data_IF_374600591288
#
_entry.id   IF_374600591288
#
_cell.length_a   1.000
_cell.length_b   1.000
_cell.length_c   1.000
_cell.angle_alpha   90.00
_cell.angle_beta   90.00
_cell.angle_gamma   90.00
#
_symmetry.space_group_name_H-M   'P 1'
#
loop_
_entity.id
_entity.type
_entity.pdbx_description
1 polymer ?
#
# COMPACT_ATOMS: atom_id res chain seq x y z
N UNK A 1 33.55 51.38 -11.11
CA UNK A 1 32.34 50.57 -11.94
C UNK A 1 32.50 49.51 -11.35
N UNK A 2 31.11 49.92 -10.14
CA UNK A 2 30.64 48.62 -9.03
C UNK A 2 29.85 47.22 -10.01
N UNK A 3 30.43 46.33 -10.08
CA UNK A 3 29.67 44.98 -11.07
C UNK A 3 28.82 44.86 -10.11
N UNK A 4 27.28 44.84 -9.98
CA UNK A 4 26.27 44.46 -9.39
C UNK A 4 26.41 42.69 -9.56
N UNK A 5 26.16 42.29 -8.18
CA UNK A 5 26.30 40.02 -8.64
C UNK A 5 24.56 40.08 -9.45
N UNK A 6 24.67 38.74 -9.92
CA UNK A 6 23.70 38.36 -10.43
C UNK A 6 22.39 38.17 -9.78
N UNK A 7 21.21 38.17 -9.68
CA UNK A 7 20.34 38.09 -8.90
C UNK A 7 19.53 36.18 -9.21
N UNK A 8 19.52 35.82 -8.56
CA UNK A 8 19.32 34.23 -8.54
C UNK A 8 17.45 34.18 -8.71
N UNK A 9 17.48 33.26 -9.86
CA UNK A 9 15.93 33.03 -10.52
C UNK A 9 15.15 32.63 -8.96
N UNK A 10 13.75 33.36 -8.82
CA UNK A 10 12.98 32.76 -7.99
C UNK A 10 12.18 31.08 -8.17
N UNK A 11 12.43 30.86 -7.05
CA UNK A 11 12.17 29.31 -7.04
C UNK A 11 10.28 29.67 -7.12
N UNK A 12 9.60 28.53 -7.96
CA UNK A 12 8.02 28.16 -7.83
C UNK A 12 7.78 27.73 -6.80
N UNK A 13 6.81 29.18 -6.65
CA UNK A 13 6.13 29.10 -4.81
C UNK A 13 5.26 27.55 -5.26
N UNK A 14 5.15 26.81 -3.93
CA UNK A 14 4.30 25.40 -3.67
C UNK A 14 2.94 25.63 -3.81
N UNK A 15 2.06 26.55 -3.91
CA UNK A 15 0.93 26.60 -3.34
C UNK A 15 -0.27 27.28 -4.19
N UNK A 16 0.28 26.31 -5.54
CA UNK A 16 -0.98 26.14 -6.66
C UNK A 16 -1.73 25.08 -6.35
N UNK A 17 -2.84 25.16 -5.76
CA UNK A 17 -3.97 24.35 -6.42
C UNK A 17 -4.18 23.42 -7.66
N UNK A 18 -3.83 21.74 -7.14
CA UNK A 18 -3.92 21.55 -8.50
C UNK A 18 -5.46 21.33 -8.85
N UNK A 19 -5.99 21.62 -10.12
CA UNK A 19 -7.21 21.19 -10.65
C UNK A 19 -7.86 20.09 -10.35
N UNK A 20 -8.91 19.93 -9.81
CA UNK A 20 -9.50 18.05 -10.18
C UNK A 20 -9.28 18.04 -11.58
N UNK A 21 -9.08 16.38 -11.79
CA UNK A 21 -9.16 15.83 -13.24
C UNK A 21 -10.04 16.10 -14.01
N UNK A 22 -9.28 17.54 -14.54
CA UNK A 22 -10.44 17.89 -15.68
C UNK A 22 -11.08 16.75 -17.14
N UNK A 23 -11.81 16.55 -17.44
CA UNK A 23 -12.57 15.72 -18.53
C UNK A 23 -11.66 16.58 -19.25
N UNK A 24 -10.99 16.12 -20.36
CA UNK A 24 -10.90 15.86 -21.54
C UNK A 24 -12.11 16.27 -22.67
N UNK A 25 -12.27 17.20 -23.34
CA UNK A 25 -13.17 17.20 -24.59
C UNK A 25 -12.41 16.54 -25.61
N UNK A 26 -13.91 15.85 -26.20
CA UNK A 26 -13.39 14.70 -27.12
C UNK A 26 -13.57 13.60 -27.00
N UNK A 27 -13.97 12.72 -25.88
CA UNK A 27 -14.62 11.51 -26.11
C UNK A 27 -15.87 11.31 -25.75
N UNK A 28 -16.57 10.33 -26.23
CA UNK A 28 -17.97 9.79 -25.71
C UNK A 28 -17.85 9.77 -24.61
N UNK A 29 -18.47 10.48 -23.30
CA UNK A 29 -18.62 10.57 -22.14
C UNK A 29 -19.21 9.04 -21.51
N UNK A 30 -19.02 7.97 -21.14
CA UNK A 30 -18.89 7.44 -20.25
C UNK A 30 -18.56 7.99 -18.83
N UNK A 31 -18.85 8.39 -18.01
CA UNK A 31 -19.03 9.12 -17.07
C UNK A 31 -17.79 7.57 -16.13
N UNK A 32 -16.46 8.77 -16.13
CA UNK A 32 -15.42 7.41 -15.85
C UNK A 32 -15.57 7.58 -13.81
N UNK A 33 -16.24 6.70 -13.15
CA UNK A 33 -16.31 7.07 -12.15
C UNK A 33 -15.17 5.69 -11.60
N UNK A 34 -13.99 6.66 -10.78
CA UNK A 34 -12.65 6.41 -10.49
C UNK A 34 -12.85 5.20 -9.27
N UNK A 35 -11.91 4.05 -9.02
CA UNK A 35 -12.35 3.34 -8.04
C UNK A 35 -12.24 4.10 -6.46
N UNK A 36 -11.88 5.28 -6.44
CA UNK A 36 -11.35 5.76 -5.32
C UNK A 36 -9.89 5.16 -4.40
N UNK A 37 -9.39 4.48 -4.83
CA UNK A 37 -8.32 3.32 -4.96
C UNK A 37 -7.14 4.26 -5.56
N UNK A 38 -6.55 5.09 -5.16
CA UNK A 38 -5.50 5.69 -4.91
C UNK A 38 -4.23 5.62 -4.54
N UNK A 39 -3.14 4.66 -5.00
CA UNK A 39 -1.80 3.95 -4.34
C UNK A 39 -1.16 5.55 -4.51
N UNK A 40 -0.43 4.84 -3.28
CA UNK A 40 0.91 6.20 -2.88
C UNK A 40 1.67 6.59 -4.28
N UNK A 41 2.04 5.38 -5.08
CA UNK A 41 2.75 5.80 -6.43
C UNK A 41 1.98 6.78 -7.29
N UNK A 42 1.59 7.77 -6.75
CA UNK A 42 1.09 8.78 -8.27
C UNK A 42 0.81 9.79 -7.69
N UNK A 43 0.21 10.39 -6.73
CA UNK A 43 -0.15 12.03 -5.94
C UNK A 43 -0.70 11.92 -4.65
N UNK A 44 0.64 12.61 -3.76
CA UNK A 44 -0.07 13.17 -2.85
C UNK A 44 0.30 14.89 -2.79
N UNK A 45 -0.50 15.11 -2.77
CA UNK A 45 -1.26 16.62 -2.85
C UNK A 45 -0.70 17.67 -1.53
N UNK A 46 -0.69 16.38 -0.52
CA UNK A 46 -0.63 17.28 0.90
C UNK A 46 0.85 16.68 1.52
N UNK A 47 1.27 15.75 0.61
CA UNK A 47 2.47 14.98 1.66
C UNK A 47 2.32 14.03 2.58
N UNK A 48 1.33 13.65 2.67
CA UNK A 48 0.78 12.51 3.87
C UNK A 48 0.38 11.24 2.44
N UNK A 49 1.30 9.95 3.06
CA UNK A 49 0.66 8.92 2.21
C UNK A 49 -0.61 8.14 2.37
N UNK A 50 -1.46 7.88 1.36
CA UNK A 50 -2.49 7.42 1.41
C UNK A 50 -2.68 6.26 1.96
N UNK A 51 -3.82 5.07 2.40
CA UNK A 51 -3.86 3.80 2.91
C UNK A 51 -3.73 3.02 2.13
N UNK A 52 -3.79 3.38 0.41
CA UNK A 52 -3.33 2.38 -0.02
C UNK A 52 -1.96 2.77 -1.41
N UNK A 53 -1.43 1.04 -1.09
CA UNK A 53 -0.32 1.02 -1.65
C UNK A 53 0.20 -0.14 -2.62
N UNK A 54 0.85 0.39 -4.16
CA UNK A 54 1.07 -0.89 -4.83
C UNK A 54 2.32 -1.26 -4.75
N UNK A 55 2.72 -2.67 -4.32
CA UNK A 55 3.58 -3.22 -4.20
C UNK A 55 4.37 -3.38 -5.35
N UNK A 56 6.03 -3.66 -5.64
CA UNK A 56 6.56 -4.52 -5.97
C UNK A 56 5.99 -5.54 -6.99
N UNK A 57 5.67 -6.44 -6.60
CA UNK A 57 4.96 -7.68 -7.09
C UNK A 57 3.83 -7.19 -7.35
N UNK A 58 3.07 -6.04 -7.76
CA UNK A 58 2.01 -5.77 -8.40
C UNK A 58 0.83 -6.08 -7.90
N UNK A 59 0.76 -6.55 -6.65
CA UNK A 59 -0.75 -6.07 -5.61
C UNK A 59 -0.54 -4.84 -5.18
N UNK A 60 -2.20 -4.66 -5.03
CA UNK A 60 -2.34 -3.57 -4.34
C UNK A 60 -2.77 -4.03 -2.62
N UNK A 61 -2.17 -3.25 -1.60
CA UNK A 61 -2.32 -3.35 -0.26
C UNK A 61 -3.31 -2.06 0.30
N UNK A 62 -3.72 -1.88 1.29
CA UNK A 62 -4.33 -1.26 1.91
C UNK A 62 -3.45 -0.77 3.81
N UNK A 63 -2.64 -0.09 3.95
CA UNK A 63 -2.15 -0.13 5.66
C UNK A 63 -3.10 0.43 6.15
N UNK A 64 -3.47 -0.54 7.62
CA UNK A 64 -4.38 -0.04 8.60
C UNK A 64 -3.95 0.26 9.88
N UNK A 65 -3.11 0.66 10.01
CA UNK A 65 -1.90 1.14 11.00
C UNK A 65 -1.78 3.14 11.12
N UNK A 66 -1.37 3.30 11.91
CA UNK A 66 -1.28 5.06 12.28
C UNK A 66 0.12 5.17 10.94
N UNK A 67 1.21 4.61 10.90
CA UNK A 67 1.95 4.66 10.18
C UNK A 67 1.72 4.69 8.65
N UNK A 68 1.35 5.09 7.72
CA UNK A 68 0.80 4.94 6.15
C UNK A 68 2.20 4.73 5.53
N UNK A 69 3.13 5.19 5.66
CA UNK A 69 4.11 5.05 4.82
C UNK A 69 4.93 4.17 4.17
N UNK A 70 4.97 4.44 2.59
CA UNK A 70 5.29 3.47 1.72
C UNK A 70 6.76 2.60 1.98
N UNK A 71 6.84 1.03 2.14
CA UNK A 71 7.66 0.51 2.27
C UNK A 71 8.85 0.61 1.04
N UNK A 72 9.87 -0.18 1.42
CA UNK A 72 10.67 -0.23 0.81
C UNK A 72 10.57 -1.39 -0.59
N UNK A 73 9.71 -2.08 -0.36
CA UNK A 73 8.51 -2.96 -1.52
C UNK A 73 7.63 -2.20 -2.13
N UNK A 74 7.31 -0.63 -1.94
CA UNK A 74 6.23 -0.40 -2.72
C UNK A 74 6.99 -0.02 -4.17
N UNK A 75 5.67 -0.23 -5.27
CA UNK A 75 6.37 0.05 -6.70
C UNK A 75 7.44 1.23 -6.30
N UNK A 76 7.02 2.43 -5.81
CA UNK A 76 7.58 3.89 -5.85
C UNK A 76 9.26 3.64 -5.45
N UNK A 77 8.95 3.16 -4.34
CA UNK A 77 10.20 3.21 -3.95
C UNK A 77 11.19 2.08 -4.32
N UNK A 78 10.99 1.06 -4.58
CA UNK A 78 11.49 0.16 -5.87
C UNK A 78 11.92 0.44 -6.99
N UNK A 79 10.97 1.46 -7.73
CA UNK A 79 11.55 2.14 -8.97
C UNK A 79 12.53 2.89 -8.88
N UNK A 80 12.50 3.71 -7.67
CA UNK A 80 13.09 5.06 -7.52
C UNK A 80 14.82 4.35 -7.09
N UNK A 81 15.07 3.08 -6.39
CA UNK A 81 15.66 2.33 -6.02
C UNK A 81 16.66 2.29 -7.66
N UNK A 82 16.03 1.31 -8.12
CA UNK A 82 16.54 0.92 -9.75
C UNK A 82 17.23 1.85 -10.58
N UNK A 83 16.46 3.29 -10.37
CA UNK A 83 16.73 4.58 -11.18
C UNK A 83 18.11 5.06 -10.29
N UNK A 84 18.30 4.81 -9.30
CA UNK A 84 19.41 5.52 -8.21
C UNK A 84 20.73 4.36 -8.59
N UNK A 85 20.62 2.86 -8.46
CA UNK A 85 21.36 2.08 -8.84
C UNK A 85 21.47 2.23 -10.66
N UNK A 86 21.17 2.24 -11.46
CA UNK A 86 21.21 2.86 -12.73
C UNK A 86 21.91 4.20 -12.99
N UNK A 87 22.07 5.11 -12.33
CA UNK A 87 22.85 6.24 -11.97
C UNK A 87 24.04 6.49 -11.14
N UNK A 88 24.15 5.48 -10.69
CA UNK A 88 25.73 5.28 -9.96
C UNK A 88 26.70 4.86 -11.07
N UNK A 89 27.60 6.35 -10.94
CA UNK A 89 28.70 5.83 -12.29
C UNK A 89 29.60 5.35 -11.96
N UNK A 90 29.78 4.56 -13.18
CA UNK A 90 30.93 3.52 -12.86
C UNK A 90 31.97 3.73 -12.41
N UNK A 91 32.48 5.21 -12.33
CA UNK A 91 33.00 5.85 -12.28
C UNK A 91 33.78 5.63 -10.90
N UNK A 92 32.40 5.83 -9.50
CA UNK A 92 32.46 5.18 -8.66
C UNK A 92 33.02 4.28 -7.94
N UNK A 93 33.13 3.30 -9.05
CA UNK A 93 33.96 2.16 -8.59
C UNK A 93 35.24 2.52 -8.12
N UNK A 94 35.76 2.40 -7.22
CA UNK A 94 37.18 2.81 -6.30
C UNK A 94 38.22 1.59 -6.81
N UNK A 95 38.63 1.83 -8.21
CA UNK A 95 39.64 1.10 -8.70
C UNK A 95 40.69 1.64 -7.17
N UNK A 96 40.95 0.17 -6.25
CA UNK A 96 42.07 0.38 -5.21
C UNK A 96 43.04 -0.07 -5.90
N UNK A 97 44.38 1.04 -6.21
CA UNK A 97 45.16 1.49 -6.67
C UNK A 97 46.43 -0.22 -6.99
N UNK A 98 46.78 -0.40 -8.12
CA UNK A 98 46.80 -1.59 -8.61
C UNK A 98 46.12 -2.90 -9.36
N UNK A 99 44.85 -2.57 -9.02
CA UNK A 99 43.62 -3.29 -9.87
C UNK A 99 43.26 -2.58 -10.98
N UNK A 100 43.23 -3.56 -12.11
CA UNK A 100 42.30 -3.59 -13.54
C UNK A 100 41.13 -3.26 -13.47
N UNK A 101 40.02 -2.44 -14.43
CA UNK A 101 38.71 -2.34 -14.74
C UNK A 101 38.15 -3.97 -14.57
N UNK A 102 38.86 -4.92 -15.43
CA UNK A 102 37.95 -6.18 -14.93
C UNK A 102 38.47 -7.10 -13.67
N UNK A 103 39.95 -6.59 -12.76
CA UNK A 103 39.60 -7.30 -11.48
C UNK A 103 39.15 -6.93 -10.66
N UNK A 104 38.61 -5.15 -11.15
CA UNK A 104 37.64 -4.64 -9.64
C UNK A 104 36.03 -5.03 -10.29
N UNK A 105 35.42 -4.92 -11.29
CA UNK A 105 34.58 -5.66 -11.58
C UNK A 105 33.84 -7.49 -11.60
N UNK A 106 35.09 -8.08 -11.89
CA UNK A 106 35.34 -9.43 -11.00
C UNK A 106 35.10 -9.36 -9.18
N UNK A 107 35.70 -8.56 -8.72
CA UNK A 107 35.59 -8.28 -7.32
C UNK A 107 34.32 -7.61 -6.78
N UNK A 108 34.22 -7.00 -7.47
CA UNK A 108 32.78 -5.88 -6.95
C UNK A 108 31.47 -7.04 -6.78
N UNK A 109 31.54 -8.23 -7.96
CA UNK A 109 30.56 -8.72 -7.21
C UNK A 109 30.68 -9.85 -6.21
N UNK A 110 31.43 -9.36 -5.49
CA UNK A 110 31.46 -10.15 -3.76
C UNK A 110 31.90 -9.11 -2.90
N UNK A 111 31.92 -7.55 -3.29
CA UNK A 111 31.10 -6.65 -2.34
C UNK A 111 29.77 -6.34 -2.00
N UNK A 112 28.88 -6.89 -1.07
CA UNK A 112 27.98 -6.43 -0.18
C UNK A 112 27.70 -4.67 -0.93
N UNK A 113 27.22 -4.37 -2.35
CA UNK A 113 26.65 -3.30 -2.42
C UNK A 113 25.36 -3.20 -1.50
N UNK A 114 25.85 -2.18 -0.59
CA UNK A 114 24.66 -1.87 0.89
C UNK A 114 23.76 -1.49 -0.20
N UNK A 115 22.44 -2.12 0.10
CA UNK A 115 21.27 -1.58 -1.08
C UNK A 115 21.05 -0.10 -0.61
N UNK A 116 21.05 0.26 -1.82
CA UNK A 116 20.61 2.00 -1.65
C UNK A 116 18.99 1.91 -1.53
N UNK A 117 18.87 2.29 0.01
CA UNK A 117 17.52 2.64 0.54
C UNK A 117 16.93 3.76 0.10
N UNK A 118 16.30 4.56 0.02
CA UNK A 118 15.52 6.07 -0.01
C UNK A 118 15.03 6.21 1.06
N UNK A 119 15.73 7.83 1.41
CA UNK A 119 15.57 8.09 2.85
C UNK A 119 14.58 7.98 3.55
N UNK A 120 14.69 7.97 4.51
CA UNK A 120 13.65 8.21 5.60
C UNK A 120 13.00 8.96 5.82
N UNK A 121 12.00 9.31 5.51
CA UNK A 121 10.69 10.81 5.25
C UNK A 121 9.70 10.39 6.14
N UNK A 122 8.92 11.61 5.82
CA UNK A 122 7.28 11.68 6.68
C UNK A 122 6.49 10.74 5.49
N UNK A 123 7.23 10.49 4.46
CA UNK A 123 6.42 8.89 3.04
C UNK A 123 6.61 8.16 2.75
N UNK A 124 8.24 7.75 3.28
CA UNK A 124 8.99 6.50 3.17
C UNK A 124 9.32 5.91 4.64
N UNK A 125 9.21 4.69 4.52
CA UNK A 125 10.05 3.85 5.72
C UNK A 125 10.83 3.07 5.07
N UNK A 126 11.22 2.23 6.39
CA UNK A 126 13.24 1.73 5.98
C UNK A 126 12.69 0.02 6.15
N UNK A 127 11.03 -0.11 5.97
CA UNK A 127 10.60 -1.29 6.31
C UNK A 127 9.80 -1.99 5.17
N UNK A 128 9.30 -3.10 4.72
CA UNK A 128 8.58 -3.39 4.08
C UNK A 128 7.29 -3.75 4.16
N UNK A 129 6.10 -3.06 3.49
CA UNK A 129 4.65 -4.02 3.23
C UNK A 129 4.55 -5.46 3.30
N UNK A 130 3.33 -6.08 4.35
CA UNK A 130 3.43 -7.75 4.09
C UNK A 130 2.22 -7.59 3.20
N UNK A 131 2.75 -9.00 2.05
CA UNK A 131 1.73 -9.19 0.97
C UNK A 131 0.94 -10.29 1.47
N UNK A 132 -0.43 -10.65 2.07
CA UNK A 132 -0.52 -12.06 1.80
C UNK A 132 -0.62 -13.05 0.49
N UNK A 133 -1.50 -12.13 -0.42
CA UNK A 133 -1.49 -12.96 -1.72
C UNK A 133 -0.02 -13.66 -2.02
N UNK A 134 1.00 -13.19 -1.86
CA UNK A 134 2.08 -13.71 -2.41
C UNK A 134 2.93 -14.29 -0.92
N UNK A 135 2.35 -14.46 -0.04
CA UNK A 135 2.92 -15.15 1.27
C UNK A 135 2.38 -16.07 1.67
N UNK A 136 0.97 -16.02 0.87
CA UNK A 136 0.17 -17.29 1.01
C UNK A 136 -0.53 -17.58 3.18
N UNK A 137 -0.24 -16.65 3.51
CA UNK A 137 -0.76 -16.06 5.00
C UNK A 137 -1.63 -15.31 5.03
N UNK A 138 -2.61 -14.97 5.69
CA UNK A 138 -3.38 -13.49 6.75
C UNK A 138 -2.56 -13.02 7.24
N UNK A 139 -2.69 -11.69 7.41
CA UNK A 139 -2.16 -10.47 8.73
C UNK A 139 -2.81 -11.56 10.01
N UNK A 140 -4.12 -12.09 9.96
CA UNK A 140 -4.04 -12.78 11.66
C UNK A 140 -3.51 -13.20 12.31
N UNK A 141 -2.69 -14.27 11.35
CA UNK A 141 -1.20 -15.07 11.57
C UNK A 141 -0.34 -14.35 11.64
N UNK A 142 -0.03 -13.00 11.08
CA UNK A 142 1.25 -12.32 11.12
C UNK A 142 2.52 -12.45 12.24
N UNK A 143 1.79 -12.25 13.24
CA UNK A 143 1.93 -11.72 14.87
C UNK A 143 2.56 -13.27 15.22
N UNK A 144 2.17 -14.90 14.68
CA UNK A 144 2.42 -15.64 14.63
C UNK A 144 3.65 -16.91 13.84
N UNK A 145 3.80 -16.27 12.34
CA UNK A 145 4.77 -16.64 12.07
C UNK A 145 5.91 -15.41 11.93
N UNK A 146 5.72 -14.71 12.95
CA UNK A 146 6.85 -13.80 12.93
C UNK A 146 7.93 -13.45 11.82
N UNK A 147 7.02 -12.63 10.77
CA UNK A 147 8.12 -12.04 9.48
C UNK A 147 9.03 -11.19 9.82
N UNK A 148 10.18 -11.67 11.03
CA UNK A 148 10.57 -10.91 11.55
C UNK A 148 11.50 -9.27 11.53
N UNK A 149 11.09 -8.38 12.68
CA UNK A 149 11.87 -7.10 12.34
C UNK A 149 11.86 -5.86 11.54
N UNK A 150 11.02 -5.92 10.07
CA UNK A 150 11.32 -5.61 9.23
C UNK A 150 10.05 -5.05 7.79
N UNK A 151 9.17 -5.57 8.59
CA UNK A 151 7.48 -5.92 7.52
C UNK A 151 6.59 -5.23 8.53
N UNK A 152 5.44 -4.61 7.87
CA UNK A 152 4.50 -3.84 8.36
C UNK A 152 3.40 -4.21 8.39
N UNK A 153 2.36 -4.74 8.78
CA UNK A 153 0.68 -4.86 8.51
C UNK A 153 0.41 -4.02 7.43
N UNK A 154 0.20 -5.03 6.43
CA UNK A 154 -0.85 -4.48 4.93
C UNK A 154 -2.16 -5.36 5.00
N UNK A 155 -2.68 -5.24 4.68
CA UNK A 155 -3.93 -5.97 4.55
C UNK A 155 -4.36 -6.21 3.03
N UNK A 156 -4.52 -7.38 2.37
CA UNK A 156 -4.85 -7.25 0.44
C UNK A 156 -5.98 -6.78 0.71
N UNK A 157 -6.30 -6.48 -0.32
CA UNK A 157 -7.48 -6.20 -1.04
C UNK A 157 -8.72 -7.35 -1.48
N UNK A 158 -8.57 -7.41 0.08
CA UNK A 158 -10.25 -8.10 -0.24
C UNK A 158 -11.79 -7.39 -0.61
N UNK A 159 -12.74 -7.99 -0.73
CA UNK A 159 -13.80 -7.27 -1.06
C UNK A 159 -14.45 -6.40 0.67
N UNK A 160 -14.33 -6.99 1.88
CA UNK A 160 -14.68 -6.37 2.94
C UNK A 160 -13.46 -4.60 3.44
N UNK A 161 -12.32 -5.26 2.85
CA UNK A 161 -11.16 -4.13 2.65
C UNK A 161 -11.38 -3.10 1.85
N UNK A 162 -12.04 -3.41 0.64
CA UNK A 162 -12.26 -2.36 -0.27
C UNK A 162 -13.75 -1.30 0.36
N UNK A 163 -14.43 -2.20 0.59
CA UNK A 163 -15.99 -1.41 0.91
C UNK A 163 -15.30 -0.89 2.28
N UNK A 164 -14.63 -1.25 3.43
CA UNK A 164 -14.29 -0.40 4.74
C UNK A 164 -13.81 0.77 4.13
N UNK A 165 -12.83 0.68 3.37
CA UNK A 165 -11.86 1.76 3.18
C UNK A 165 -12.35 3.24 1.89
N UNK A 166 -12.92 2.19 0.81
CA UNK A 166 -13.60 3.07 0.23
C UNK A 166 -15.29 3.66 0.39
N UNK A 167 -16.12 3.36 1.09
CA UNK A 167 -17.50 3.31 1.54
C UNK A 167 -18.27 2.22 0.62
N UNK A 168 -18.10 1.73 -0.60
CA UNK A 168 -18.97 0.66 -1.43
C UNK A 168 -19.84 0.22 -0.57
N UNK A 169 -20.58 -0.22 -1.23
CA UNK A 169 -21.57 -1.42 -0.93
C UNK A 169 -20.55 -2.53 -1.54
N UNK A 170 -21.22 -3.57 -1.55
CA UNK A 170 -20.80 -4.69 -1.88
C UNK A 170 -21.18 -4.60 -3.39
N UNK A 171 -22.37 -4.51 -3.45
CA UNK A 171 -22.41 -4.81 -5.12
C UNK A 171 -21.48 -3.29 -5.96
N UNK A 172 -21.57 -2.22 -5.22
CA UNK A 172 -20.49 -1.29 -6.00
C UNK A 172 -19.34 -2.07 -6.22
N UNK A 173 -18.59 -2.54 -5.08
CA UNK A 173 -17.39 -3.26 -4.69
C UNK A 173 -16.75 -4.38 -6.13
N UNK A 174 -18.42 -4.97 -6.44
CA UNK A 174 -18.43 -6.17 -6.91
C UNK A 174 -18.34 -5.66 -8.53
N UNK A 175 -19.13 -4.59 -8.78
CA UNK A 175 -19.05 -3.70 -9.95
C UNK A 175 -17.32 -3.41 -10.58
N UNK A 176 -16.53 -2.81 -9.74
CA UNK A 176 -15.58 -2.32 -9.71
C UNK A 176 -14.18 -3.57 -10.19
N UNK A 177 -14.57 -4.54 -9.39
CA UNK A 177 -14.05 -6.03 -9.67
C UNK A 177 -13.62 -5.82 -11.06
N UNK A 178 -12.78 -5.84 -11.75
CA UNK A 178 -12.40 -6.33 -13.27
C UNK A 178 -11.74 -7.61 -13.31
N UNK A 179 -12.59 -8.79 -14.34
CA UNK A 179 -12.97 -9.84 -14.24
C UNK A 179 -11.32 -10.12 -15.16
N UNK A 180 -11.02 -11.48 -15.06
CA UNK A 180 -10.09 -11.75 -15.98
C UNK A 180 -10.40 -12.04 -17.40
N UNK A 181 -9.32 -11.12 -18.10
CA UNK A 181 -9.63 -11.07 -19.49
C UNK A 181 -9.77 -13.08 -20.41
N UNK A 182 -10.29 -13.27 -21.18
CA UNK A 182 -9.83 -14.24 -21.64
C UNK A 182 -11.15 -14.75 -23.05
N UNK A 183 -10.01 -14.73 -24.26
CA UNK A 183 -10.59 -15.18 -25.24
C UNK A 183 -10.23 -16.24 -26.09
N UNK A 184 -10.43 -17.04 -25.64
CA UNK A 184 -10.46 -18.25 -26.67
C UNK A 184 -10.45 -18.65 -28.06
N UNK A 185 -11.63 -17.86 -28.37
CA UNK A 185 -12.32 -17.75 -30.07
C UNK A 185 -11.07 -16.76 -30.82
N UNK A 186 -10.05 -16.01 -30.37
CA UNK A 186 -9.68 -14.90 -30.77
C UNK A 186 -10.82 -14.10 -31.61
N UNK A 187 -11.57 -13.93 -31.84
CA UNK A 187 -12.50 -13.31 -31.77
C UNK A 187 -12.36 -11.48 -31.74
N UNK A 188 -12.50 -10.42 -32.86
CA UNK A 188 -12.11 -9.31 -32.59
C UNK A 188 -12.96 -8.65 -31.43
N UNK A 189 -11.86 -7.87 -30.37
CA UNK A 189 -12.46 -7.76 -29.24
C UNK A 189 -12.09 -5.99 -29.19
N UNK A 190 -12.45 -5.56 -28.31
CA UNK A 190 -12.21 -3.32 -28.27
C UNK A 190 -10.99 -3.81 -27.08
N UNK A 191 -9.68 -3.77 -27.45
CA UNK A 191 -8.61 -4.01 -26.98
C UNK A 191 -8.89 -2.79 -25.41
N UNK A 192 -9.55 -1.67 -25.78
CA UNK A 192 -10.17 -0.13 -25.01
C UNK A 192 -10.46 -1.20 -23.57
N UNK A 193 -10.98 -2.18 -23.85
CA UNK A 193 -11.35 -2.59 -22.27
C UNK A 193 -10.23 -3.27 -21.42
N UNK A 194 -9.47 -3.61 -22.30
CA UNK A 194 -8.80 -4.66 -22.28
C UNK A 194 -7.24 -4.15 -21.19
N UNK A 195 -6.98 -4.92 -19.91
CA UNK A 195 -5.51 -4.17 -19.45
C UNK A 195 -4.62 -5.14 -18.88
N UNK A 196 -3.57 -5.03 -19.21
CA UNK A 196 -2.60 -5.65 -18.03
C UNK A 196 -2.15 -5.41 -17.48
N UNK A 197 -2.33 -6.18 -15.91
CA UNK A 197 -1.75 -5.30 -15.02
C UNK A 197 -0.45 -5.58 -14.21
N UNK A 198 0.04 -4.76 -13.60
CA UNK A 198 1.44 -5.53 -13.02
C UNK A 198 1.45 -6.46 -11.95
N UNK A 199 0.50 -6.82 -11.71
CA UNK A 199 -0.09 -8.36 -10.50
C UNK A 199 0.29 -9.77 -11.97
N UNK A 200 0.41 -9.42 -13.47
CA UNK A 200 0.67 -10.32 -14.35
C UNK A 200 -0.72 -10.84 -14.96
N UNK A 201 -1.84 -10.30 -14.49
CA UNK A 201 -2.97 -10.43 -15.25
C UNK A 201 -4.02 -10.03 -15.83
N UNK A 202 -4.13 -10.26 -17.50
CA UNK A 202 -5.00 -9.19 -17.92
C UNK A 202 -6.13 -9.63 -18.21
N UNK A 203 -7.01 -8.22 -17.74
CA UNK A 203 -8.31 -8.06 -16.95
C UNK A 203 -9.31 -6.94 -18.09
N UNK A 204 -10.48 -7.45 -18.28
CA UNK A 204 -11.41 -7.00 -18.79
C UNK A 204 -12.49 -5.80 -17.81
N UNK A 205 -11.92 -4.31 -18.01
CA UNK A 205 -12.69 -3.45 -17.23
C UNK A 205 -13.76 -3.22 -18.12
N UNK A 206 -15.00 -2.83 -17.22
CA UNK A 206 -16.06 -2.07 -17.55
C UNK A 206 -16.90 -1.10 -16.58
N UNK A 207 -16.38 -0.24 -16.74
CA UNK A 207 -16.87 0.77 -18.65
C UNK A 207 -15.39 0.96 -18.92
N UNK A 208 -15.29 0.92 -19.93
CA UNK A 208 -14.27 1.91 -21.01
C UNK A 208 -13.41 2.75 -19.99
N UNK A 209 -12.59 2.46 -19.88
CA UNK A 209 -11.53 3.36 -18.92
C UNK A 209 -10.18 3.76 -19.42
N UNK A 210 -9.23 4.98 -19.09
CA UNK A 210 -8.01 4.96 -19.40
C UNK A 210 -7.03 3.88 -18.53
N UNK A 211 -5.81 3.74 -18.85
CA UNK A 211 -4.62 2.99 -18.05
C UNK A 211 -5.09 3.44 -16.52
N UNK A 212 -4.61 2.61 -15.55
CA UNK A 212 -4.76 3.33 -14.08
C UNK A 212 -3.07 2.90 -13.93
N UNK A 213 -2.88 3.12 -12.48
CA UNK A 213 -1.84 3.52 -11.66
C UNK A 213 -0.50 2.15 -12.05
N UNK A 214 -1.57 0.76 -11.46
CA UNK A 214 -1.16 -0.59 -11.19
C UNK A 214 -1.64 -1.30 -13.05
N UNK A 215 -1.66 -0.60 -14.05
CA UNK A 215 -0.94 -1.07 -15.72
C UNK A 215 -0.04 -1.12 -15.52
N UNK A 216 0.71 -2.16 -16.55
CA UNK A 216 1.75 -2.18 -16.70
C UNK A 216 2.12 -1.41 -18.00
N UNK A 217 3.53 -1.32 -17.82
CA UNK A 217 4.65 -0.46 -18.54
C UNK A 217 5.29 -1.36 -19.84
N UNK A 218 5.11 -2.54 -18.98
CA UNK A 218 6.24 -3.98 -20.07
C UNK A 218 5.63 -5.03 -19.99
N UNK A 219 5.04 -5.85 -20.92
CA UNK A 219 4.77 -5.25 -22.43
C UNK A 219 3.79 -3.57 -21.71
N UNK A 220 3.84 -3.09 -22.79
CA UNK A 220 2.74 -2.09 -23.24
C UNK A 220 1.54 -2.77 -22.79
N UNK A 221 0.60 -2.00 -21.62
CA UNK A 221 -0.85 -2.45 -21.81
C UNK A 221 -1.71 -1.73 -22.95
N UNK A 222 -2.63 -2.65 -23.04
CA UNK A 222 -3.33 -2.94 -24.71
C UNK A 222 -4.34 -1.87 -24.79
N UNK A 223 -4.88 -1.13 -23.49
CA UNK A 223 -5.45 0.31 -23.10
C UNK A 223 -4.52 1.32 -23.45
N UNK A 224 -3.69 1.24 -23.67
CA UNK A 224 -2.74 2.80 -24.16
C UNK A 224 -2.96 2.75 -25.58
N UNK A 225 -4.31 2.97 -26.15
CA UNK A 225 -4.69 3.63 -26.92
C UNK A 225 -5.28 4.72 -27.11
N UNK A 226 -5.40 5.28 -25.70
CA UNK A 226 -6.25 6.60 -25.51
C UNK A 226 -4.75 8.22 -25.90
N UNK A 227 -5.29 9.05 -25.94
CA UNK A 227 -4.73 10.12 -26.79
C UNK A 227 -4.46 10.81 -25.22
N UNK A 228 -2.50 10.47 -25.59
CA UNK A 228 -1.31 11.40 -24.20
C UNK A 228 -1.09 9.62 -23.71
N UNK A 229 -1.75 8.50 -23.76
CA UNK A 229 -1.16 7.72 -22.67
C UNK A 229 -0.55 7.79 -21.55
N UNK A 230 -1.58 8.94 -20.96
CA UNK A 230 -0.97 8.92 -19.52
C UNK A 230 -2.01 7.97 -18.34
N UNK A 231 -1.29 7.28 -17.25
CA UNK A 231 -2.06 6.14 -16.68
C UNK A 231 -2.84 7.89 -15.26
N UNK A 232 -4.28 7.27 -15.16
CA UNK A 232 -4.86 8.07 -14.40
C UNK A 232 -4.45 7.62 -12.74
N UNK A 233 -4.53 8.31 -11.73
CA UNK A 233 -3.83 8.02 -10.42
C UNK A 233 -4.61 7.22 -9.61
N UNK A 234 -5.66 6.96 -9.91
CA UNK A 234 -6.63 5.34 -9.31
C UNK A 234 -5.80 4.05 -10.52
N UNK A 235 -6.69 3.03 -9.71
CA UNK A 235 -5.93 1.60 -9.58
C UNK A 235 -7.57 0.91 -10.19
N UNK A 236 -7.02 -0.52 -11.05
CA UNK A 236 -7.84 -1.23 -11.81
C UNK A 236 -8.29 -2.17 -10.58
N UNK A 237 -8.99 -2.48 -9.67
CA UNK A 237 -9.21 -4.07 -8.47
C UNK A 237 -9.27 -5.08 -9.42
N UNK A 238 -8.02 -6.36 -9.38
CA UNK A 238 -7.81 -7.00 -10.16
C UNK A 238 -8.92 -8.50 -9.36
N UNK A 239 -9.92 -8.37 -9.72
CA UNK A 239 -11.02 -9.59 -9.28
C UNK A 239 -10.36 -10.93 -8.83
N UNK A 240 -9.66 -11.57 -9.87
CA UNK A 240 -8.61 -12.48 -9.46
C UNK A 240 -7.49 -12.32 -7.56
N UNK A 241 -6.74 -11.50 -7.99
CA UNK A 241 -6.06 -10.85 -7.08
C UNK A 241 -6.75 -10.62 -5.85
N UNK A 242 -8.22 -10.28 -5.59
CA UNK A 242 -8.84 -10.43 -4.27
C UNK A 242 -9.57 -11.81 -4.19
N UNK A 243 -10.20 -12.15 -5.09
CA UNK A 243 -10.57 -13.54 -4.50
C UNK A 243 -9.27 -14.40 -4.40
N UNK A 244 -8.44 -14.45 -4.77
CA UNK A 244 -6.85 -15.46 -3.80
C UNK A 244 -6.88 -14.60 -2.68
N UNK A 245 -6.92 -13.01 -2.26
CA UNK A 245 -7.16 -12.86 -0.81
C UNK A 245 -7.94 -13.34 0.08
N UNK A 246 -9.24 -13.49 -0.65
CA UNK A 246 -10.00 -13.97 0.45
C UNK A 246 -9.46 -15.75 0.90
N UNK A 247 -9.53 -16.13 -0.46
CA UNK A 247 -8.82 -17.67 -0.58
C UNK A 247 -7.78 -17.72 0.88
N UNK A 248 -7.10 -17.30 0.91
CA UNK A 248 -6.27 -17.17 1.80
C UNK A 248 -6.60 -16.47 3.40
N UNK A 249 -7.56 -16.04 3.39
CA UNK A 249 -8.17 -15.77 4.57
C UNK A 249 -9.34 -17.11 5.12
N UNK A 250 -9.87 -17.39 4.06
CA UNK A 250 -10.95 -18.66 4.00
C UNK A 250 -10.05 -19.96 4.79
N UNK A 251 -9.12 -20.60 4.06
CA UNK A 251 -7.74 -21.23 3.81
C UNK A 251 -7.65 -21.51 5.78
N UNK A 252 -7.36 -20.21 6.61
CA UNK A 252 -6.91 -20.35 7.45
C UNK A 252 -7.88 -20.17 8.55
N UNK A 253 -8.83 -19.64 8.42
CA UNK A 253 -10.32 -20.12 9.02
C UNK A 253 -10.25 -21.35 9.28
N UNK A 254 -10.73 -21.88 7.97
CA UNK A 254 -10.53 -23.67 8.23
C UNK A 254 -9.86 -24.26 9.28
N UNK A 255 -8.14 -23.79 8.72
CA UNK A 255 -7.57 -24.55 9.33
C UNK A 255 -7.28 -24.52 10.89
N UNK A 256 -7.69 -23.07 11.13
CA UNK A 256 -7.77 -22.81 12.50
C UNK A 256 -8.83 -23.68 12.96
N UNK A 257 -10.01 -24.00 12.69
CA UNK A 257 -10.78 -24.11 13.20
C UNK A 257 -10.04 -26.22 13.67
N UNK A 258 -9.32 -26.54 12.79
CA UNK A 258 -8.66 -28.08 13.37
C UNK A 258 -7.14 -27.94 13.84
N UNK A 259 -6.26 -26.74 14.21
CA UNK A 259 -5.10 -26.67 15.12
C UNK A 259 -5.49 -25.71 16.50
N UNK A 260 -6.90 -25.01 16.30
CA UNK A 260 -6.73 -23.52 17.35
C UNK A 260 -8.15 -23.65 18.00
N UNK A 261 -8.13 -24.79 18.96
CA UNK A 261 -9.38 -23.80 19.69
C UNK A 261 -8.13 -23.29 20.49
N UNK A 262 -8.07 -22.00 21.12
CA UNK A 262 -7.71 -21.28 22.00
C UNK A 262 -7.48 -19.72 22.03
N UNK A 263 -8.45 -19.18 22.18
CA UNK A 263 -7.79 -17.38 21.98
C UNK A 263 -7.97 -16.54 21.16
N UNK A 264 -7.96 -16.54 19.55
CA UNK A 264 -7.12 -15.62 18.81
C UNK A 264 -8.22 -15.13 17.86
N UNK A 265 -9.57 -15.99 18.40
CA UNK A 265 -10.67 -15.62 17.12
C UNK A 265 -11.90 -14.37 17.28
N UNK A 266 -11.04 -13.76 18.54
CA UNK A 266 -11.95 -12.64 18.91
C UNK A 266 -11.55 -10.80 18.43
N UNK A 267 -10.25 -11.14 18.01
CA UNK A 267 -9.36 -9.90 18.33
C UNK A 267 -9.34 -9.00 17.13
N UNK A 268 -9.45 -9.61 16.23
CA UNK A 268 -9.20 -9.48 14.65
C UNK A 268 -9.84 -8.98 14.09
N UNK A 269 -11.13 -8.18 14.41
CA UNK A 269 -12.02 -7.69 13.95
C UNK A 269 -12.71 -6.77 15.01
N UNK A 270 -12.67 -6.39 15.88
CA UNK A 270 -13.40 -5.49 17.47
C UNK A 270 -12.65 -4.70 17.94
N UNK A 271 -11.16 -4.33 18.05
CA UNK A 271 -10.48 -3.42 17.96
C UNK A 271 -10.79 -1.64 17.11
N UNK A 272 -11.52 -2.21 16.18
CA UNK A 272 -11.42 -0.88 15.30
C UNK A 272 -13.19 -0.43 15.25
N UNK A 273 -13.74 -0.66 16.54
CA UNK A 273 -15.18 -0.35 16.72
C UNK A 273 -15.39 0.16 17.75
N UNK A 274 -14.42 0.70 19.22
CA UNK A 274 -14.21 1.16 20.22
C UNK A 274 -13.93 1.95 20.88
N UNK A 275 -14.13 3.36 20.11
CA UNK A 275 -13.17 4.46 20.84
C UNK A 275 -14.15 5.84 20.45
N UNK A 276 -14.91 5.70 20.55
CA UNK A 276 -16.08 6.94 20.58
C UNK A 276 -16.93 7.35 22.24
N UNK A 277 -16.55 7.59 23.07
CA UNK A 277 -16.40 8.37 24.02
C UNK A 277 -17.26 9.75 23.59
N UNK A 278 -18.18 10.46 24.37
CA UNK A 278 -18.83 11.89 24.07
C UNK A 278 -18.03 12.77 24.95
N UNK A 279 -17.73 14.22 24.66
CA UNK A 279 -18.02 15.31 25.65
C UNK A 279 -17.58 15.47 26.82
N UNK A 280 -17.20 16.25 27.52
CA UNK A 280 -16.72 16.93 28.68
C UNK A 280 -16.48 18.54 28.50
N UNK A 281 -17.49 19.42 28.51
CA UNK A 281 -16.90 20.81 28.74
C UNK A 281 -16.38 20.85 30.12
N UNK A 282 -15.52 21.57 30.40
CA UNK A 282 -14.87 21.68 31.56
C UNK A 282 -15.54 23.30 32.16
N UNK A 283 -16.18 23.10 32.90
CA UNK A 283 -16.49 24.11 33.90
C UNK A 283 -15.85 23.28 35.40
N UNK A 284 -15.53 24.16 35.90
CA UNK A 284 -14.32 23.74 37.41
C UNK A 284 -15.26 24.51 38.09
N UNK A 285 -16.29 24.35 39.06
CA UNK A 285 -16.26 24.76 40.39
C UNK A 285 -16.02 24.31 41.54
N UNK A 286 -15.49 24.68 42.62
CA UNK A 286 -15.08 24.11 43.68
C UNK A 286 -16.33 23.29 44.64
N UNK A 287 -15.93 22.19 45.83
CA UNK A 287 -15.75 22.36 46.90
C UNK A 287 -16.27 21.00 47.56
N UNK A 288 -15.12 20.57 48.92
CA UNK A 288 -15.71 20.16 50.19
C UNK A 288 -16.46 18.59 49.53
N UNK A 289 -16.16 17.53 50.71
CA UNK A 289 -15.58 17.44 51.88
C UNK A 289 -15.83 15.63 52.90
N UNK A 290 -14.67 15.64 53.64
CA UNK A 290 -15.01 14.35 54.65
C UNK A 290 -15.79 13.29 54.25
N UNK A 291 -15.03 11.67 54.63
CA UNK A 291 -15.37 11.07 55.02
C UNK A 291 -14.79 9.53 55.22
N UNK A 292 -13.63 9.39 56.30
CA UNK A 292 -13.16 8.32 56.78
C UNK A 292 -14.10 7.46 57.54
N UNK A 293 -14.41 6.18 57.21
CA UNK A 293 -14.61 5.64 58.65
C UNK A 293 -13.68 4.14 58.06
N UNK A 294 -13.07 3.53 59.25
CA UNK A 294 -11.91 2.40 58.87
C UNK A 294 -12.89 0.76 58.73
N UNK A 295 -12.18 -0.34 58.48
CA UNK A 295 -11.45 -1.60 59.33
C UNK A 295 -12.43 -2.32 59.11
N UNK A 296 -12.00 -3.63 58.22
CA UNK A 296 -11.32 -4.94 59.21
C UNK A 296 -10.66 -5.86 58.34
N UNK A 297 -10.45 -6.61 59.25
CA UNK A 297 -9.13 -7.96 58.91
C UNK A 297 -10.31 -8.84 58.12
N UNK A 298 -9.60 -9.72 57.12
CA UNK A 298 -9.91 -11.18 57.51
C UNK A 298 -9.14 -12.04 56.76
N UNK A 299 -7.56 -12.80 57.80
CA UNK A 299 -6.86 -14.11 57.58
C UNK A 299 -7.36 -15.27 57.24
N UNK A 300 -6.75 -15.88 56.30
CA UNK A 300 -7.34 -17.03 55.96
C UNK A 300 -6.23 -17.56 55.34
N UNK A 301 -5.31 -18.71 56.18
CA UNK A 301 -4.57 -19.67 55.51
C UNK A 301 -5.59 -20.98 55.17
N UNK A 302 -4.94 -21.58 54.34
CA UNK A 302 -5.16 -22.93 54.27
C UNK A 302 -4.11 -23.60 53.41
N UNK A 303 -3.21 -24.57 53.98
CA UNK A 303 -2.20 -25.45 53.74
C UNK A 303 -2.73 -27.07 53.31
N UNK A 304 -1.96 -27.54 52.54
CA UNK A 304 -1.88 -28.83 52.06
C UNK A 304 -3.15 -30.24 52.10
N UNK A 305 -2.59 -31.14 50.99
CA UNK A 305 -2.91 -32.31 50.71
C UNK A 305 -2.70 -32.77 49.46
N UNK A 306 -1.85 -33.48 48.99
CA UNK A 306 -1.43 -34.26 48.25
C UNK A 306 -2.09 -34.88 46.73
#
# INVERSE_FOLDING_TARGET
MGSKPPTAPASPSADTPQPAPQSHPGYPYHEYLPTRVEPCAILNVNDKPGPFHLLACGHLVAIDCEDTRCGLNCLHAATWMTQKISQQDEDSIDLLPGKTLFQAVTFSATRPHHPIKPPQSSTQGHDKLFCEICYGLPISSYNIVNPGHGYRRALCLTRPVISHFTGFTDEITEYFLAELFYNPQSKGFDHKFTHYLRCGHEVWSAPFRPCASNCNDMPPCRGRIFPRNVKQGDAILCKECTYRAELVYSRYVTAGRGVAHDEVARDGLQDSAGHHGPDHSAEYHQHHSHGQVDQKAFDGSTTFGD
#
